data_IF_544572393174
#
_entry.id   IF_544572393174
#
_cell.length_a   1.000
_cell.length_b   1.000
_cell.length_c   1.000
_cell.angle_alpha   90.00
_cell.angle_beta   90.00
_cell.angle_gamma   90.00
#
_symmetry.space_group_name_H-M   'P 1'
#
loop_
_entity.id
_entity.type
_entity.pdbx_description
1 polymer ?
#
# COMPACT_ATOMS: atom_id res chain seq x y z
N UNK A 1 5.08 16.53 14.15
CA UNK A 1 5.02 15.49 12.54
C UNK A 1 3.78 15.09 12.39
N UNK A 2 2.83 15.42 11.31
CA UNK A 2 1.39 15.56 11.09
C UNK A 2 1.24 14.01 10.25
N UNK A 3 0.67 13.39 10.88
CA UNK A 3 0.47 11.71 10.83
C UNK A 3 -0.62 12.34 10.00
N UNK A 4 -0.50 10.90 8.66
CA UNK A 4 -1.31 10.83 7.13
C UNK A 4 -2.47 10.19 7.90
N UNK A 5 -3.13 10.91 7.32
CA UNK A 5 -4.86 10.93 7.60
C UNK A 5 -4.93 9.72 6.83
N UNK A 6 -5.61 8.31 7.00
CA UNK A 6 -6.03 7.45 6.45
C UNK A 6 -7.07 7.40 6.11
N UNK A 7 -8.43 8.12 6.94
CA UNK A 7 -9.57 7.97 7.19
C UNK A 7 -9.96 9.35 5.75
N UNK A 8 -9.41 10.52 5.78
CA UNK A 8 -9.61 11.49 5.50
C UNK A 8 -9.93 10.74 3.48
N UNK A 9 -11.61 11.81 3.26
CA UNK A 9 -11.94 11.42 2.03
C UNK A 9 -10.90 11.43 0.80
N UNK A 10 -10.27 12.60 0.77
CA UNK A 10 -8.77 12.83 -0.25
C UNK A 10 -8.35 11.90 0.07
N UNK A 11 -7.69 10.91 1.12
CA UNK A 11 -7.31 9.15 0.86
C UNK A 11 -7.91 8.59 0.07
N UNK A 12 -9.00 8.36 0.62
CA UNK A 12 -10.15 7.33 0.29
C UNK A 12 -10.33 7.68 -1.41
N UNK A 13 -10.35 8.32 -1.45
CA UNK A 13 -10.42 8.64 -3.73
C UNK A 13 -8.95 8.64 -4.00
N UNK A 14 -8.03 8.80 -3.70
CA UNK A 14 -6.49 8.48 -4.27
C UNK A 14 -6.68 6.75 -4.25
N UNK A 15 -6.82 6.58 -3.58
CA UNK A 15 -6.80 5.38 -2.88
C UNK A 15 -7.90 4.46 -4.49
N UNK A 16 -8.78 4.61 -4.23
CA UNK A 16 -9.26 4.17 -5.51
C UNK A 16 -9.13 4.60 -7.10
N UNK A 17 -8.59 5.36 -6.86
CA UNK A 17 -7.67 6.42 -8.12
C UNK A 17 -7.04 5.36 -8.38
N UNK A 18 -5.87 4.80 -7.73
CA UNK A 18 -4.63 3.96 -7.53
C UNK A 18 -4.99 2.37 -7.78
N UNK A 19 -5.98 1.90 -7.47
CA UNK A 19 -6.73 0.96 -7.60
C UNK A 19 -7.41 0.66 -8.77
N UNK A 20 -8.02 1.40 -9.24
CA UNK A 20 -8.57 1.53 -10.88
C UNK A 20 -7.35 1.81 -11.96
N UNK A 21 -6.28 2.68 -11.40
CA UNK A 21 -5.17 2.97 -12.57
C UNK A 21 -4.49 1.00 -12.91
N UNK A 22 -4.38 0.58 -11.51
CA UNK A 22 -3.67 -0.78 -11.67
C UNK A 22 -4.60 -1.90 -11.79
N UNK A 23 -5.75 -2.01 -12.13
CA UNK A 23 -7.11 -2.68 -12.53
C UNK A 23 -7.39 -3.57 -11.46
N UNK A 24 -7.36 -3.08 -9.79
CA UNK A 24 -7.28 -3.98 -9.30
C UNK A 24 -6.30 -5.06 -9.06
N UNK A 25 -5.37 -5.23 -9.22
CA UNK A 25 -4.11 -6.38 -9.54
C UNK A 25 -3.24 -5.46 -8.35
N UNK A 26 -2.76 -6.61 -7.84
CA UNK A 26 -1.15 -6.62 -6.99
C UNK A 26 0.04 -5.88 -8.28
N UNK A 27 0.58 -5.18 -8.41
CA UNK A 27 1.53 -4.83 -8.78
C UNK A 27 2.44 -5.78 -9.43
N UNK A 28 3.24 -6.02 -7.48
CA UNK A 28 3.53 -7.16 -7.29
C UNK A 28 3.62 -8.62 -7.88
N UNK A 29 2.70 -9.11 -7.51
CA UNK A 29 2.56 -10.23 -8.37
C UNK A 29 2.64 -10.84 -9.49
N UNK A 30 1.98 -9.25 -10.36
CA UNK A 30 1.80 -9.39 -11.62
C UNK A 30 3.54 -9.15 -12.26
N UNK A 31 4.90 -8.40 -11.92
CA UNK A 31 5.87 -8.53 -12.29
C UNK A 31 5.94 -10.22 -12.37
N UNK A 32 5.81 -11.27 -11.91
CA UNK A 32 5.71 -12.49 -11.81
C UNK A 32 4.74 -13.28 -12.34
N UNK A 33 4.05 -12.61 -13.31
CA UNK A 33 3.29 -13.14 -14.39
C UNK A 33 1.77 -13.62 -13.52
N UNK A 34 1.46 -13.10 -12.28
CA UNK A 34 0.24 -14.00 -11.15
C UNK A 34 -0.87 -12.55 -11.13
N UNK A 35 -2.26 -13.05 -11.72
CA UNK A 35 -3.11 -11.94 -11.89
C UNK A 35 -3.90 -12.44 -9.93
N UNK A 36 -3.35 -11.47 -8.99
CA UNK A 36 -3.85 -11.66 -7.55
C UNK A 36 -4.54 -10.34 -7.62
N UNK A 37 -5.64 -9.71 -7.03
CA UNK A 37 -6.16 -9.31 -6.50
C UNK A 37 -5.67 -8.24 -5.86
N UNK A 38 -5.44 -6.81 -5.98
CA UNK A 38 -4.91 -5.85 -4.51
C UNK A 38 -6.26 -5.30 -3.81
N UNK A 39 -5.95 -5.29 -2.42
CA UNK A 39 -6.52 -5.28 -1.39
C UNK A 39 -6.04 -3.48 -0.90
N UNK A 40 -4.89 -3.53 -1.03
CA UNK A 40 -4.29 -2.03 -0.68
C UNK A 40 -3.59 -1.24 -1.51
N UNK A 41 -3.77 0.07 -1.09
CA UNK A 41 -2.44 0.89 -1.50
C UNK A 41 -1.74 0.89 -0.69
N UNK A 42 -0.38 1.14 -1.07
CA UNK A 42 1.15 0.63 -0.46
C UNK A 42 2.00 2.49 -0.71
N UNK A 43 2.35 2.85 0.30
CA UNK A 43 3.06 3.94 0.15
C UNK A 43 4.39 3.58 -0.07
N UNK A 44 5.29 3.72 -0.86
CA UNK A 44 6.85 2.91 -1.34
C UNK A 44 7.70 4.16 -0.51
N UNK A 45 7.66 5.35 -0.63
CA UNK A 45 7.97 5.62 0.79
C UNK A 45 6.91 6.16 1.46
N UNK A 46 7.86 6.30 2.99
CA UNK A 46 6.54 6.52 4.24
C UNK A 46 5.86 7.97 4.01
N UNK A 47 4.60 8.20 4.31
CA UNK A 47 4.04 9.11 4.03
C UNK A 47 4.22 10.14 4.91
N UNK A 48 4.64 9.36 6.77
CA UNK A 48 5.50 10.13 7.51
C UNK A 48 6.66 11.24 7.42
N UNK A 49 7.65 10.38 6.79
CA UNK A 49 8.72 10.73 6.53
C UNK A 49 8.42 11.43 4.97
N UNK A 50 7.98 11.47 4.11
CA UNK A 50 8.27 12.08 3.19
C UNK A 50 6.38 12.78 2.64
N UNK A 51 6.26 13.54 3.55
CA UNK A 51 4.25 14.08 3.25
C UNK A 51 4.15 14.83 1.85
N UNK A 52 5.06 15.17 1.18
CA UNK A 52 5.02 15.55 0.07
C UNK A 52 5.02 15.01 -1.34
N UNK A 53 5.18 13.11 -0.74
CA UNK A 53 4.74 12.36 -1.63
C UNK A 53 3.47 11.79 -1.17
N UNK A 54 2.71 12.20 -0.48
CA UNK A 54 1.70 10.87 0.51
C UNK A 54 0.57 10.94 -0.75
N UNK A 55 0.56 11.82 -2.06
CA UNK A 55 -0.37 11.69 -2.97
C UNK A 55 0.17 11.47 -3.93
N UNK A 56 1.45 11.95 -3.98
CA UNK A 56 2.20 11.16 -5.73
C UNK A 56 1.45 9.66 -6.27
N UNK A 57 0.91 9.70 -7.84
CA UNK A 57 0.72 8.84 -8.42
C UNK A 57 2.10 7.82 -8.09
N UNK A 58 3.07 7.76 -8.40
CA UNK A 58 4.46 7.18 -8.47
C UNK A 58 4.90 6.68 -7.15
N UNK A 59 4.44 7.54 -6.03
CA UNK A 59 4.45 6.79 -4.52
C UNK A 59 3.90 6.11 -4.02
N UNK A 60 2.34 5.48 -5.09
CA UNK A 60 1.56 4.69 -4.66
C UNK A 60 1.36 3.70 -5.23
N UNK A 61 0.92 2.26 -5.07
CA UNK A 61 1.42 0.45 -5.51
C UNK A 61 -0.05 0.12 -5.07
N UNK A 62 -0.68 -0.91 -5.60
CA UNK A 62 -1.60 -1.30 -5.09
C UNK A 62 -1.08 -2.66 -5.13
N UNK A 63 -1.15 -3.36 -4.06
CA UNK A 63 -0.78 -4.93 -3.63
C UNK A 63 -1.49 -5.36 -3.02
N UNK A 64 -1.40 -7.01 -3.03
CA UNK A 64 -2.44 -8.07 -1.66
C UNK A 64 -1.57 -7.81 -0.95
N UNK A 65 -2.58 -8.58 0.17
CA UNK A 65 -2.49 -8.58 1.74
C UNK A 65 -0.90 -8.79 1.83
N UNK A 66 -0.65 -9.82 1.36
CA UNK A 66 0.44 -10.42 1.26
C UNK A 66 1.79 -10.25 0.60
N UNK A 67 1.65 -9.22 -0.29
CA UNK A 67 3.24 -8.67 -0.78
C UNK A 67 3.05 -7.24 0.00
N UNK A 68 1.72 -6.69 0.55
CA UNK A 68 1.73 -4.84 1.44
C UNK A 68 2.30 -5.47 2.68
N UNK A 69 2.24 -6.47 3.86
CA UNK A 69 2.89 -6.69 4.60
C UNK A 69 4.67 -7.47 5.20
N UNK A 70 4.73 -8.07 3.50
CA UNK A 70 6.31 -8.19 2.97
C UNK A 70 7.12 -6.73 2.67
N UNK A 71 6.25 -5.41 2.74
CA UNK A 71 6.92 -4.19 3.13
C UNK A 71 6.98 -3.42 4.02
N UNK A 72 6.48 -4.25 5.11
CA UNK A 72 6.51 -3.66 6.82
C UNK A 72 7.33 -4.61 7.49
N UNK A 73 8.40 -5.16 7.18
CA UNK A 73 9.45 -6.33 7.81
C UNK A 73 9.28 -5.45 9.42
N UNK A 74 8.80 -4.48 9.87
CA UNK A 74 8.75 -4.39 11.12
C UNK A 74 7.60 -5.01 12.08
N UNK A 75 6.30 -5.28 11.13
CA UNK A 75 5.37 -5.82 11.64
C UNK A 75 5.36 -7.58 12.11
N UNK A 76 6.79 -7.96 11.22
CA UNK A 76 6.81 -9.88 11.21
C UNK A 76 7.15 -10.63 12.36
N UNK A 77 7.90 -9.53 12.95
CA UNK A 77 8.25 -10.11 14.30
C UNK A 77 7.07 -9.95 15.72
N UNK A 78 6.16 -9.49 15.55
CA UNK A 78 4.77 -9.52 16.22
C UNK A 78 3.79 -10.70 16.24
N UNK A 79 4.06 -11.31 15.11
CA UNK A 79 3.00 -12.58 14.08
C UNK A 79 3.98 -13.87 14.76
N UNK A 80 4.74 -14.19 15.69
CA UNK A 80 5.72 -15.21 16.56
C UNK A 80 4.86 -15.74 17.54
N UNK A 81 4.23 -15.14 18.49
CA UNK A 81 3.20 -15.69 19.65
C UNK A 81 2.03 -15.69 19.52
N UNK A 82 1.55 -17.24 18.88
CA UNK A 82 0.21 -17.87 19.37
C UNK A 82 0.24 -19.22 19.35
N UNK A 83 0.44 -19.79 20.35
CA UNK A 83 0.47 -20.91 21.08
C UNK A 83 -0.82 -20.96 22.27
#
# INVERSE_FOLDING_TARGET
MKQFDYQSQKWKRKRLKILRRDNYLCQECKRYGKMIAAREVHHIKHSDEYPELAYDDNNLISLCHACHNKQHPEKAGAMRYRY
#
